data_IF_350652468542
#
_entry.id   IF_350652468542
#
_cell.length_a   1.000
_cell.length_b   1.000
_cell.length_c   1.000
_cell.angle_alpha   90.00
_cell.angle_beta   90.00
_cell.angle_gamma   90.00
#
_symmetry.space_group_name_H-M   'P 1'
#
loop_
_entity.id
_entity.type
_entity.pdbx_description
1 polymer ?
#
# COMPACT_ATOMS: atom_id res chain seq x y z
N UNK A 1 -2.17 19.02 16.37
CA UNK A 1 -0.51 18.64 15.08
C UNK A 1 -1.46 18.02 14.03
N UNK A 2 -1.07 18.47 12.78
CA UNK A 2 -1.25 17.74 11.62
C UNK A 2 -0.92 16.62 11.10
N UNK A 3 -1.56 15.72 10.98
CA UNK A 3 -1.22 14.38 10.19
C UNK A 3 -1.06 14.35 9.10
N UNK A 4 0.34 14.54 8.26
CA UNK A 4 0.19 14.28 7.23
C UNK A 4 -0.36 12.83 6.22
N UNK A 5 -0.56 13.49 5.18
CA UNK A 5 -1.93 12.25 4.11
C UNK A 5 -1.11 12.76 2.97
N UNK A 6 -1.33 11.67 1.96
CA UNK A 6 -1.11 11.62 0.82
C UNK A 6 -2.00 12.65 0.11
N UNK A 7 -1.34 13.85 -0.85
CA UNK A 7 -1.74 15.01 -1.52
C UNK A 7 -2.65 14.48 -2.50
N UNK A 8 -3.55 14.18 -2.55
CA UNK A 8 -4.47 13.06 -3.41
C UNK A 8 -4.82 13.89 -4.85
N UNK A 9 -5.16 15.26 -4.07
CA UNK A 9 -6.06 16.22 -5.07
C UNK A 9 -4.70 17.10 -5.91
N UNK A 10 -3.70 16.95 -5.40
CA UNK A 10 -2.35 17.75 -6.28
C UNK A 10 -2.12 15.97 -7.54
N UNK A 11 -2.83 15.00 -6.97
CA UNK A 11 -1.42 13.86 -7.49
C UNK A 11 -2.86 13.17 -8.65
N UNK A 12 -4.39 13.42 -8.69
CA UNK A 12 -5.09 12.89 -9.11
C UNK A 12 -5.52 13.07 -10.93
N UNK A 13 -4.70 14.43 -10.93
CA UNK A 13 -4.90 14.19 -12.68
C UNK A 13 -3.37 13.79 -13.23
N UNK A 14 -2.61 13.13 -12.47
CA UNK A 14 -1.45 12.52 -13.16
C UNK A 14 -1.17 11.50 -13.44
N UNK A 15 -2.16 11.24 -14.81
CA UNK A 15 -2.74 9.84 -15.43
C UNK A 15 -2.27 8.97 -15.79
N UNK A 16 -0.55 9.46 -16.26
CA UNK A 16 0.31 8.75 -17.18
C UNK A 16 1.35 8.71 -16.04
N UNK A 17 1.53 8.62 -14.95
CA UNK A 17 2.10 8.34 -13.77
C UNK A 17 2.72 7.12 -13.68
N UNK A 18 3.81 6.45 -14.20
CA UNK A 18 3.52 5.24 -13.45
C UNK A 18 4.55 4.64 -12.61
N UNK A 19 5.20 5.66 -11.37
CA UNK A 19 6.07 5.57 -10.30
C UNK A 19 6.11 6.24 -9.26
N UNK A 20 5.32 5.91 -8.42
CA UNK A 20 5.26 7.28 -7.19
C UNK A 20 5.54 6.65 -6.00
N UNK A 21 6.57 7.38 -5.36
CA UNK A 21 7.70 7.69 -4.72
C UNK A 21 7.39 8.71 -3.05
N UNK A 22 6.89 8.35 -1.82
CA UNK A 22 6.28 9.05 -0.83
C UNK A 22 7.05 8.70 0.19
N UNK A 23 8.43 7.85 -0.09
CA UNK A 23 9.34 7.53 0.99
C UNK A 23 9.74 8.68 1.99
N UNK A 24 9.81 7.86 3.26
CA UNK A 24 10.50 8.47 4.23
C UNK A 24 9.36 9.80 4.46
N UNK A 25 8.27 9.94 4.41
CA UNK A 25 7.45 10.76 5.17
C UNK A 25 6.86 10.51 6.18
N UNK A 26 6.03 11.30 6.83
CA UNK A 26 5.04 11.53 8.20
C UNK A 26 3.56 10.71 7.53
N UNK A 27 3.35 9.69 6.30
CA UNK A 27 2.36 10.06 6.75
C UNK A 27 1.53 8.84 7.19
N UNK A 28 0.64 8.67 7.92
CA UNK A 28 0.51 7.75 9.17
C UNK A 28 -1.09 7.14 8.91
N UNK A 29 -1.94 7.48 8.17
CA UNK A 29 -3.12 7.17 7.66
C UNK A 29 -3.27 7.16 6.15
N UNK A 30 -3.85 5.80 5.12
CA UNK A 30 -3.97 6.19 3.76
C UNK A 30 -5.73 5.76 3.58
N UNK A 31 -6.46 7.03 3.50
CA UNK A 31 -7.66 7.22 3.16
C UNK A 31 -8.18 6.83 2.28
N UNK A 32 -9.48 6.63 1.80
CA UNK A 32 -10.49 6.33 0.59
C UNK A 32 -9.86 6.82 -0.37
N UNK A 33 -9.78 6.02 -1.55
CA UNK A 33 -9.38 6.41 -2.57
C UNK A 33 -7.75 7.86 -2.71
N UNK A 34 -6.95 7.54 -1.85
CA UNK A 34 -5.48 8.06 -1.58
C UNK A 34 -5.22 8.29 -3.11
N UNK A 35 -5.07 7.43 -4.13
CA UNK A 35 -4.10 7.38 -5.21
C UNK A 35 -5.25 7.65 -6.34
N UNK A 36 -6.60 8.01 -6.34
CA UNK A 36 -7.21 7.58 -7.52
C UNK A 36 -7.39 8.69 -8.03
N UNK A 37 -7.29 8.29 -9.42
CA UNK A 37 -7.15 8.80 -11.01
C UNK A 37 -5.44 8.55 -11.38
N UNK A 38 -4.40 7.78 -10.87
CA UNK A 38 -3.58 7.50 -10.57
C UNK A 38 -3.50 6.42 -11.72
N UNK A 39 -4.20 6.33 -13.11
CA UNK A 39 -4.70 4.77 -13.88
C UNK A 39 -3.79 4.08 -14.22
N UNK A 40 -2.25 4.67 -14.75
CA UNK A 40 -1.25 4.31 -15.42
C UNK A 40 -0.16 3.74 -14.01
N UNK A 41 -0.64 3.94 -12.75
CA UNK A 41 0.22 3.63 -12.20
C UNK A 41 0.57 2.09 -11.57
N UNK A 42 2.49 2.00 -12.00
CA UNK A 42 2.97 0.48 -12.25
C UNK A 42 2.83 0.36 -10.63
N UNK A 43 3.66 1.24 -10.25
CA UNK A 43 4.73 1.22 -8.67
C UNK A 43 4.46 2.19 -7.76
N UNK A 44 4.34 1.64 -6.47
CA UNK A 44 3.82 3.20 -5.37
C UNK A 44 5.25 2.11 -4.59
N UNK A 45 5.76 3.24 -3.57
CA UNK A 45 6.28 3.08 -2.87
C UNK A 45 6.08 4.18 -1.37
N UNK A 46 5.50 3.54 -0.13
CA UNK A 46 5.69 4.60 0.83
C UNK A 46 6.22 4.02 1.90
N UNK A 47 7.06 3.41 1.58
CA UNK A 47 8.74 2.81 2.50
C UNK A 47 9.03 3.74 3.67
N UNK A 48 8.91 3.56 4.76
CA UNK A 48 9.95 4.39 5.89
C UNK A 48 8.64 5.75 6.26
N UNK A 49 7.72 5.62 6.47
CA UNK A 49 6.53 6.18 7.17
C UNK A 49 5.84 6.02 8.09
N UNK A 50 4.64 6.36 8.71
CA UNK A 50 4.59 6.00 10.01
C UNK A 50 2.60 5.56 9.97
N UNK A 51 2.34 4.66 9.06
CA UNK A 51 1.52 4.45 8.46
C UNK A 51 0.60 2.91 9.19
N UNK A 52 0.01 3.79 10.40
CA UNK A 52 -1.10 2.73 11.37
C UNK A 52 -2.07 1.84 10.79
N UNK A 53 -2.87 2.74 9.46
CA UNK A 53 -4.25 2.30 9.29
C UNK A 53 -4.19 2.65 8.02
N UNK A 54 -4.84 1.45 6.56
CA UNK A 54 -5.55 1.54 5.59
C UNK A 54 -7.00 1.01 5.43
N UNK A 55 -7.20 2.45 4.58
CA UNK A 55 -8.86 2.24 4.30
C UNK A 55 -8.77 0.97 3.51
N UNK A 56 -10.16 0.04 3.55
CA UNK A 56 -9.99 -0.80 2.89
C UNK A 56 -10.63 -0.13 1.57
N UNK A 57 -10.45 1.10 1.29
CA UNK A 57 -11.28 1.51 0.14
C UNK A 57 -10.17 2.45 -0.67
N UNK A 58 -8.87 2.18 -0.21
CA UNK A 58 -7.53 3.52 -0.21
C UNK A 58 -6.88 3.23 -1.94
N UNK A 59 -6.97 2.03 -2.74
CA UNK A 59 -6.92 2.18 -4.05
C UNK A 59 -8.60 2.06 -4.85
N UNK A 60 -9.46 3.02 -4.70
CA UNK A 60 -10.69 3.24 -5.37
C UNK A 60 -10.48 4.33 -6.67
N UNK A 61 -10.16 3.80 -7.51
CA UNK A 61 -9.95 4.94 -9.02
C UNK A 61 -8.83 5.04 -9.17
N UNK A 62 -7.98 3.90 -9.03
CA UNK A 62 -6.20 3.91 -9.05
C UNK A 62 -5.93 2.71 -10.62
N UNK A 63 -6.94 2.24 -11.10
CA UNK A 63 -6.84 1.82 -12.83
C UNK A 63 -6.82 0.85 -12.76
N UNK A 64 -5.96 -0.21 -11.72
CA UNK A 64 -6.00 -1.40 -11.80
C UNK A 64 -4.91 -2.09 -11.86
N UNK A 65 -3.72 -1.20 -12.61
CA UNK A 65 -2.23 -1.49 -12.91
C UNK A 65 -1.17 -1.47 -11.94
N UNK A 66 -1.66 -1.20 -11.09
CA UNK A 66 -0.21 -1.70 -10.06
C UNK A 66 -0.41 -2.72 -9.61
N UNK A 67 1.29 -2.94 -9.93
CA UNK A 67 2.02 -4.32 -9.88
C UNK A 67 2.53 -4.50 -8.55
N UNK A 68 3.30 -3.17 -8.09
CA UNK A 68 3.90 -3.27 -6.60
C UNK A 68 3.99 -2.14 -5.87
N UNK A 69 3.69 -2.64 -4.72
CA UNK A 69 3.32 -1.70 -3.30
C UNK A 69 4.70 -1.79 -2.78
N UNK A 70 5.25 -1.11 -2.02
CA UNK A 70 6.23 -1.13 -0.70
C UNK A 70 6.01 -0.46 0.11
N UNK A 71 5.33 -1.24 1.43
CA UNK A 71 5.28 -0.47 2.65
C UNK A 71 5.85 -1.05 3.76
N UNK A 72 6.93 -1.61 3.66
CA UNK A 72 8.19 -1.26 4.58
C UNK A 72 8.38 -0.38 5.26
N UNK A 73 9.05 -0.80 6.80
CA UNK A 73 9.12 0.66 7.55
C UNK A 73 8.39 1.67 7.92
N UNK A 74 6.61 0.61 8.12
CA UNK A 74 5.62 1.20 9.01
C UNK A 74 5.57 0.86 9.95
N UNK A 75 4.10 1.45 10.42
CA UNK A 75 3.80 0.92 12.09
C UNK A 75 2.53 0.29 11.73
N UNK A 76 2.38 -0.37 10.69
CA UNK A 76 0.95 -1.28 10.41
C UNK A 76 1.13 -2.78 11.52
N UNK A 77 -0.10 -3.28 11.50
CA UNK A 77 -0.52 -4.04 12.77
C UNK A 77 -1.02 -4.93 12.02
N UNK A 78 -1.99 -5.05 11.09
CA UNK A 78 -2.59 -5.84 10.13
C UNK A 78 -2.69 -4.88 8.90
N UNK A 79 -3.81 -6.02 7.76
CA UNK A 79 -3.82 -4.97 6.27
C UNK A 79 -5.45 -5.88 6.34
N UNK A 80 -6.60 -5.44 5.84
CA UNK A 80 -7.46 -5.87 5.30
C UNK A 80 -7.32 -6.24 4.00
N UNK A 81 -7.28 -7.33 3.59
CA UNK A 81 -6.94 -7.97 2.31
C UNK A 81 -8.53 -7.36 1.32
N UNK A 82 -9.46 -7.23 1.93
CA UNK A 82 -10.39 -6.66 0.92
C UNK A 82 -9.74 -5.02 -0.08
N UNK A 83 -8.98 -4.41 0.86
CA UNK A 83 -8.44 -3.05 0.17
C UNK A 83 -7.48 -3.58 -1.21
N UNK A 84 -7.28 -5.20 -1.41
CA UNK A 84 -6.74 -5.16 -2.64
C UNK A 84 -7.03 -5.84 -3.58
N UNK A 85 -8.58 -6.03 -3.04
CA UNK A 85 -9.52 -7.35 -4.13
C UNK A 85 -9.71 -7.09 -5.31
N UNK A 86 -9.49 -5.53 -6.20
CA UNK A 86 -9.42 -5.30 -7.60
C UNK A 86 -8.00 -5.44 -7.88
N UNK A 87 -7.08 -5.50 -7.34
CA UNK A 87 -5.63 -5.69 -7.94
C UNK A 87 -5.01 -7.20 -8.03
N UNK A 88 -5.24 -8.09 -9.09
CA UNK A 88 -4.96 -8.88 -9.32
C UNK A 88 -3.70 -9.56 -9.96
N UNK A 89 -3.06 -8.63 -9.68
CA UNK A 89 -1.09 -9.32 -9.95
C UNK A 89 -0.34 -8.07 -8.98
N UNK A 90 -1.00 -7.90 -8.33
CA UNK A 90 0.25 -6.87 -6.79
C UNK A 90 1.01 -7.67 -6.01
N UNK A 91 2.04 -7.35 -5.81
CA UNK A 91 2.85 -7.94 -5.18
C UNK A 91 3.28 -6.51 -4.28
N UNK A 92 3.26 -6.98 -2.78
CA UNK A 92 3.63 -6.49 -1.91
C UNK A 92 5.19 -6.71 -0.81
N UNK A 93 5.22 -5.50 -0.98
CA UNK A 93 6.59 -5.84 0.14
C UNK A 93 6.55 -5.08 1.42
N UNK A 94 6.86 -6.06 2.40
CA UNK A 94 6.76 -5.34 4.02
C UNK A 94 7.27 -5.91 5.06
N UNK A 95 8.51 -5.05 4.29
CA UNK A 95 9.71 -5.21 5.48
C UNK A 95 9.40 -4.69 7.07
N UNK A 96 8.65 -4.97 7.72
CA UNK A 96 8.41 -4.46 9.27
C UNK A 96 9.69 -4.55 10.26
N UNK A 97 10.13 -3.69 11.29
CA UNK A 97 10.84 -4.21 12.22
C UNK A 97 10.48 -4.92 13.36
N UNK A 98 10.06 -6.24 14.12
CA UNK A 98 9.96 -6.51 14.94
C UNK A 98 8.46 -7.33 14.53
N UNK A 99 7.95 -7.22 14.10
CA UNK A 99 6.15 -8.15 14.07
C UNK A 99 5.95 -9.06 13.20
N UNK A 100 5.62 -10.33 13.00
CA UNK A 100 5.78 -11.44 12.34
C UNK A 100 3.81 -10.88 12.36
N UNK A 101 3.07 -10.64 11.15
CA UNK A 101 1.93 -10.90 10.92
C UNK A 101 1.50 -11.89 10.80
N UNK A 102 -0.10 -11.70 11.57
CA UNK A 102 -1.33 -12.64 11.65
C UNK A 102 -1.88 -12.62 10.12
N UNK A 103 -1.38 -12.78 9.14
CA UNK A 103 -2.28 -12.17 7.75
C UNK A 103 -3.70 -13.11 8.05
N UNK A 104 -4.62 -12.62 8.36
CA UNK A 104 -6.09 -12.77 8.33
C UNK A 104 -6.70 -13.02 5.94
N UNK A 105 -5.67 -13.60 5.95
CA UNK A 105 -5.84 -13.56 4.08
C UNK A 105 -7.35 -14.10 3.87
N UNK A 106 -7.52 -14.30 3.12
CA UNK A 106 -8.61 -14.72 1.93
C UNK A 106 -7.89 -15.80 0.77
N UNK A 107 -8.01 -16.99 0.71
CA UNK A 107 -7.52 -17.78 0.24
C UNK A 107 -7.13 -17.81 -1.62
N UNK A 108 -7.90 -16.48 -1.97
CA UNK A 108 -7.61 -16.44 -3.53
C UNK A 108 -6.58 -16.02 -4.19
N UNK A 109 -4.89 -15.37 -3.30
CA UNK A 109 -4.52 -14.71 -3.68
C UNK A 109 -2.85 -15.08 -3.63
N UNK A 110 -2.90 -16.22 -3.36
CA UNK A 110 -1.52 -17.02 -2.45
C UNK A 110 0.14 -17.04 -3.89
N UNK A 111 -0.40 -16.53 -5.04
CA UNK A 111 0.68 -17.09 -6.03
C UNK A 111 1.84 -16.26 -5.88
N UNK A 112 2.04 -15.14 -4.87
CA UNK A 112 3.90 -14.79 -5.00
C UNK A 112 4.08 -14.05 -3.47
N UNK A 113 3.52 -14.24 -2.03
CA UNK A 113 3.90 -14.49 -0.70
C UNK A 113 5.20 -14.68 -0.40
N UNK A 114 6.50 -14.38 -0.47
CA UNK A 114 7.39 -15.14 0.01
C UNK A 114 7.12 -14.34 1.83
N UNK A 115 6.96 -15.47 2.40
CA UNK A 115 6.44 -15.37 3.68
C UNK A 115 7.86 -15.41 4.98
N UNK A 116 8.20 -14.41 5.05
CA UNK A 116 9.64 -14.19 6.04
C UNK A 116 9.32 -15.13 6.94
N UNK A 117 9.53 -16.66 6.87
CA UNK A 117 10.30 -17.41 8.02
C UNK A 117 11.03 -16.77 8.95
N UNK A 118 10.84 -16.49 10.00
CA UNK A 118 11.48 -16.02 10.43
C UNK A 118 12.39 -17.38 11.65
N UNK A 119 13.04 -17.57 10.56
CA UNK A 119 14.08 -18.54 11.14
C UNK A 119 14.86 -17.98 12.83
N UNK A 120 14.33 -18.58 14.00
CA UNK A 120 15.19 -18.64 15.56
C UNK A 120 16.62 -18.77 15.05
#
# INVERSE_FOLDING_TARGET
MFNLQVPTKSLEKLTFLVSLHLNYNNIQVLHYGAFRGLISLLRLSLYGNKIKTIDPNVFHGIGGNLTRINLGANQLTSIDSSSFFNLTTLKVNMETSRKCWEIKMNIKWLASLSICKVKT
#
